data_IF_005683918046
#
_entry.id   IF_005683918046
#
_cell.length_a   1.000
_cell.length_b   1.000
_cell.length_c   1.000
_cell.angle_alpha   90.00
_cell.angle_beta   90.00
_cell.angle_gamma   90.00
#
_symmetry.space_group_name_H-M   'P 1'
#
loop_
_entity.id
_entity.type
_entity.pdbx_description
1 polymer ?
#
# COMPACT_ATOMS: atom_id res chain seq x y z
N UNK A 1 -5.01 11.46 40.14
CA UNK A 1 -4.00 11.37 39.07
C UNK A 1 -5.03 10.85 37.78
N UNK A 2 -4.84 9.72 37.32
CA UNK A 2 -5.26 9.10 36.44
C UNK A 2 -6.53 9.64 35.92
N UNK A 3 -7.60 9.73 36.67
CA UNK A 3 -8.80 10.33 36.28
C UNK A 3 -8.52 12.15 35.50
N UNK A 4 -7.36 12.46 36.07
CA UNK A 4 -7.61 14.27 35.86
C UNK A 4 -6.57 13.80 33.88
N UNK A 5 -5.85 12.82 34.06
CA UNK A 5 -5.31 12.25 32.36
C UNK A 5 -5.79 12.23 31.65
N UNK A 6 -6.95 10.69 32.34
CA UNK A 6 -8.35 10.86 31.42
C UNK A 6 -8.87 11.69 30.54
N UNK A 7 -9.53 12.43 31.67
CA UNK A 7 -10.19 13.81 31.06
C UNK A 7 -9.41 14.64 30.37
N UNK A 8 -8.10 15.10 30.82
CA UNK A 8 -7.28 16.09 29.78
C UNK A 8 -6.97 14.89 27.94
N UNK A 9 -7.27 13.89 28.21
CA UNK A 9 -7.13 13.00 27.03
C UNK A 9 -7.98 13.24 26.07
N UNK A 10 -9.37 13.71 26.59
CA UNK A 10 -10.54 13.73 25.86
C UNK A 10 -10.53 15.06 25.35
N UNK A 11 -10.09 16.23 25.80
CA UNK A 11 -10.34 17.55 25.37
C UNK A 11 -9.32 17.16 23.61
N UNK A 12 -8.19 16.77 23.35
CA UNK A 12 -8.17 16.63 21.89
C UNK A 12 -8.58 15.93 20.92
N UNK A 13 -9.35 14.74 21.74
CA UNK A 13 -10.44 13.79 20.88
C UNK A 13 -11.81 14.48 20.51
N UNK A 14 -12.44 15.26 21.72
CA UNK A 14 -13.34 16.84 21.17
C UNK A 14 -13.10 17.32 20.28
N UNK A 15 -12.32 17.51 20.19
CA UNK A 15 -11.51 19.15 19.40
C UNK A 15 -11.50 18.63 17.81
N UNK A 16 -11.11 17.54 17.65
CA UNK A 16 -11.20 16.31 16.55
C UNK A 16 -12.20 16.12 16.08
N UNK A 17 -13.15 15.48 16.95
CA UNK A 17 -14.46 15.31 16.36
C UNK A 17 -15.13 16.66 15.88
N UNK A 18 -14.99 17.44 16.52
CA UNK A 18 -15.74 18.51 16.07
C UNK A 18 -15.23 18.99 14.61
N UNK A 19 -13.63 18.99 14.70
CA UNK A 19 -13.27 19.46 13.08
C UNK A 19 -13.88 17.83 11.85
N UNK A 20 -13.98 17.03 12.42
CA UNK A 20 -14.00 15.73 11.48
C UNK A 20 -15.72 16.51 11.04
N UNK A 21 -16.62 16.62 12.00
CA UNK A 21 -17.64 16.96 11.68
C UNK A 21 -18.11 17.95 10.68
N UNK A 22 -17.58 19.01 11.15
CA UNK A 22 -17.88 20.42 10.72
C UNK A 22 -17.24 21.09 9.43
N UNK A 23 -15.65 20.62 9.21
CA UNK A 23 -15.05 20.45 8.28
C UNK A 23 -14.55 19.27 7.25
N UNK A 24 -15.60 19.86 6.08
CA UNK A 24 -15.19 18.78 4.59
C UNK A 24 -14.33 18.71 4.50
N UNK A 25 -13.03 19.71 4.63
CA UNK A 25 -11.75 19.50 3.89
C UNK A 25 -10.93 18.93 4.72
N UNK A 26 -10.60 18.88 6.13
CA UNK A 26 -10.41 18.18 7.25
C UNK A 26 -10.68 16.63 7.37
N UNK A 27 -12.09 16.42 7.65
CA UNK A 27 -12.78 15.00 6.95
C UNK A 27 -12.02 14.38 5.79
N UNK A 28 -12.28 15.15 4.45
CA UNK A 28 -11.46 14.21 3.02
C UNK A 28 -9.88 13.89 2.96
N UNK A 29 -9.11 15.06 3.63
CA UNK A 29 -7.61 14.78 4.36
C UNK A 29 -7.66 13.60 5.11
N UNK A 30 -7.92 13.37 6.12
CA UNK A 30 -7.88 12.26 7.07
C UNK A 30 -8.60 11.36 6.17
N UNK A 31 -9.89 10.93 5.61
CA UNK A 31 -10.17 9.66 5.21
C UNK A 31 -9.24 8.94 4.02
N UNK A 32 -8.23 10.50 3.43
CA UNK A 32 -7.71 9.80 2.33
C UNK A 32 -6.70 9.63 2.49
N UNK A 33 -5.59 10.12 4.16
CA UNK A 33 -5.01 9.04 4.60
C UNK A 33 -5.47 7.57 5.30
N UNK A 34 -6.33 7.41 5.53
CA UNK A 34 -6.99 5.99 6.04
C UNK A 34 -7.22 5.14 5.00
N UNK A 35 -7.79 5.71 4.08
CA UNK A 35 -7.87 4.67 2.99
C UNK A 35 -6.26 4.24 2.31
N UNK A 36 -5.10 4.56 2.57
CA UNK A 36 -4.10 4.56 1.85
C UNK A 36 -3.60 3.41 2.68
N UNK A 37 -3.79 3.68 4.23
CA UNK A 37 -3.34 2.58 5.52
C UNK A 37 -4.37 1.64 5.32
N UNK A 38 -5.22 1.58 4.88
CA UNK A 38 -6.28 0.75 4.35
C UNK A 38 -5.88 -0.52 3.53
N UNK A 39 -5.46 0.31 2.22
CA UNK A 39 -4.75 -0.44 1.41
C UNK A 39 -3.49 -0.65 1.53
N UNK A 40 -2.79 -0.16 2.20
CA UNK A 40 -1.54 -1.14 2.36
C UNK A 40 -1.58 -2.52 3.30
N UNK A 41 -2.52 -2.24 4.45
CA UNK A 41 -2.83 -3.45 5.44
C UNK A 41 -3.55 -4.68 4.28
N UNK A 42 -4.38 -3.86 3.37
CA UNK A 42 -5.13 -5.26 2.40
C UNK A 42 -4.17 -5.78 1.95
N UNK A 43 -3.52 -5.09 0.83
CA UNK A 43 -1.73 -5.57 0.49
C UNK A 43 -1.24 -6.66 1.50
N UNK A 44 -0.90 -6.39 2.87
CA UNK A 44 -0.20 -7.14 3.88
C UNK A 44 -0.89 -8.24 3.83
N UNK A 45 -2.22 -8.32 3.89
CA UNK A 45 -2.81 -9.45 4.17
C UNK A 45 -2.88 -10.32 3.34
N UNK A 46 -3.02 -9.89 1.69
CA UNK A 46 -2.67 -10.86 0.76
C UNK A 46 -2.01 -10.90 0.69
N UNK A 47 -0.51 -10.73 0.70
CA UNK A 47 1.08 -11.14 0.80
C UNK A 47 1.49 -12.20 2.13
N UNK A 48 0.69 -11.63 3.27
CA UNK A 48 0.79 -12.89 4.15
C UNK A 48 -0.39 -14.13 4.27
N UNK A 49 -0.42 -14.71 3.35
CA UNK A 49 -1.80 -15.38 2.94
C UNK A 49 -1.66 -16.97 3.74
N UNK A 50 -0.06 -17.46 4.16
CA UNK A 50 -0.34 -18.02 5.02
C UNK A 50 -0.81 -18.17 6.72
N UNK A 51 -1.63 -19.29 6.99
CA UNK A 51 -2.28 -19.30 8.27
C UNK A 51 -3.36 -18.25 8.44
N UNK A 52 -3.85 -17.62 7.34
CA UNK A 52 -5.16 -16.98 7.69
C UNK A 52 -4.61 -15.46 8.32
N UNK A 53 -3.86 -15.08 7.71
CA UNK A 53 -3.32 -13.44 8.86
C UNK A 53 -3.13 -14.10 9.97
N UNK A 54 -3.13 -15.10 10.36
CA UNK A 54 -2.01 -15.13 12.25
C UNK A 54 -1.20 -15.41 12.12
N UNK A 55 -0.15 -14.79 12.65
CA UNK A 55 1.22 -15.11 13.12
C UNK A 55 1.55 -16.04 14.43
N UNK A 56 1.43 -17.35 14.12
CA UNK A 56 0.91 -18.15 15.21
C UNK A 56 2.52 -18.84 15.68
N UNK A 57 3.30 -17.66 15.61
CA UNK A 57 4.75 -17.93 16.45
C UNK A 57 4.94 -17.27 17.89
N UNK A 58 5.06 -18.51 19.04
CA UNK A 58 5.06 -18.13 20.79
C UNK A 58 6.25 -17.28 21.16
N UNK A 59 7.13 -16.37 19.91
CA UNK A 59 8.16 -16.19 20.49
C UNK A 59 8.23 -14.53 19.66
N UNK A 60 8.59 -13.73 20.45
CA UNK A 60 8.80 -12.19 20.15
C UNK A 60 9.69 -12.14 18.94
N UNK A 61 10.87 -12.28 18.62
CA UNK A 61 11.92 -11.88 17.53
C UNK A 61 10.88 -12.69 16.53
N UNK A 62 10.82 -13.68 16.77
CA UNK A 62 10.45 -14.46 15.48
C UNK A 62 8.83 -13.45 14.82
N UNK A 63 8.37 -13.10 15.59
CA UNK A 63 7.39 -11.70 14.85
C UNK A 63 8.01 -10.96 14.41
N UNK A 64 9.46 -9.99 14.90
CA UNK A 64 10.04 -9.02 14.35
C UNK A 64 10.39 -9.53 12.50
N UNK A 65 11.10 -10.38 12.63
CA UNK A 65 11.68 -10.75 11.61
C UNK A 65 10.63 -11.02 10.58
N UNK A 66 9.58 -11.81 10.72
CA UNK A 66 7.94 -11.81 10.15
C UNK A 66 7.40 -10.52 9.52
N UNK A 67 7.32 -9.80 10.48
CA UNK A 67 7.23 -8.03 10.32
C UNK A 67 7.98 -7.28 9.34
N UNK A 68 9.34 -8.09 9.94
CA UNK A 68 10.25 -7.28 8.44
C UNK A 68 10.34 -7.71 7.24
N UNK A 69 10.32 -8.89 7.19
CA UNK A 69 10.04 -9.61 5.74
C UNK A 69 8.81 -9.17 5.06
N UNK A 70 7.51 -9.34 5.81
CA UNK A 70 6.41 -8.92 5.22
C UNK A 70 6.60 -7.38 4.66
N UNK A 71 6.76 -6.50 5.72
CA UNK A 71 7.23 -5.03 5.04
C UNK A 71 8.35 -5.02 4.07
N UNK A 72 9.21 -5.65 3.95
CA UNK A 72 10.25 -5.63 2.63
C UNK A 72 9.10 -6.32 1.39
N UNK A 73 8.35 -7.43 1.65
CA UNK A 73 7.88 -7.98 0.40
C UNK A 73 6.52 -6.99 -0.03
N UNK A 74 5.76 -6.26 0.89
CA UNK A 74 5.23 -5.09 0.52
C UNK A 74 6.08 -4.11 -0.46
N UNK A 75 7.18 -3.64 0.39
CA UNK A 75 7.55 -2.70 -0.16
C UNK A 75 7.83 -2.71 -1.64
N UNK A 76 8.83 -4.17 -1.91
CA UNK A 76 9.06 -4.56 -3.30
C UNK A 76 7.90 -4.19 -4.02
N UNK A 77 6.50 -5.21 -3.58
CA UNK A 77 5.40 -4.54 -4.43
C UNK A 77 4.96 -3.30 -4.76
N UNK A 78 5.36 -2.56 -3.89
CA UNK A 78 4.85 -1.21 -4.26
C UNK A 78 6.09 -0.38 -5.13
N UNK A 79 7.38 -0.07 -5.10
CA UNK A 79 8.07 -0.05 -5.81
C UNK A 79 7.87 -0.97 -7.53
N UNK A 80 7.75 -2.15 -7.27
CA UNK A 80 7.47 -2.32 -8.61
C UNK A 80 6.46 -1.96 -9.42
N UNK A 81 4.96 -1.88 -8.65
CA UNK A 81 3.82 -0.88 -8.97
C UNK A 81 4.66 0.69 -9.81
N UNK A 82 5.59 1.45 -8.58
CA UNK A 82 5.61 2.33 -9.48
C UNK A 82 6.86 2.54 -10.68
N UNK A 83 7.63 1.90 -10.51
CA UNK A 83 8.48 1.08 -11.97
C UNK A 83 7.24 0.99 -13.23
N UNK A 84 6.34 0.28 -13.18
CA UNK A 84 5.25 -0.16 -14.07
C UNK A 84 4.57 1.27 -14.17
N UNK A 85 3.68 1.82 -13.01
CA UNK A 85 3.30 3.49 -13.59
C UNK A 85 3.76 3.89 -14.60
N UNK A 86 5.15 4.17 -14.07
CA UNK A 86 6.28 5.21 -14.97
C UNK A 86 6.45 4.69 -16.34
N UNK A 87 6.27 3.56 -16.48
CA UNK A 87 6.16 2.88 -17.97
C UNK A 87 5.11 3.20 -18.61
N UNK A 88 3.69 2.97 -18.21
CA UNK A 88 2.90 3.37 -17.89
C UNK A 88 2.35 4.82 -18.87
N UNK A 89 3.01 5.75 -18.23
CA UNK A 89 2.83 6.79 -18.32
C UNK A 89 3.79 7.45 -19.53
N UNK A 90 4.91 6.99 -19.89
CA UNK A 90 5.87 7.13 -20.88
C UNK A 90 5.22 7.21 -21.93
N UNK A 91 4.88 5.42 -21.91
CA UNK A 91 3.79 4.81 -23.34
C UNK A 91 2.69 5.73 -23.61
N UNK A 92 1.99 6.32 -22.21
CA UNK A 92 1.04 7.16 -22.69
C UNK A 92 1.63 8.76 -23.43
N UNK A 93 2.48 9.35 -23.16
CA UNK A 93 2.80 9.91 -23.57
C UNK A 93 3.32 9.85 -25.30
N UNK A 94 3.83 9.09 -25.41
CA UNK A 94 4.59 8.67 -27.05
C UNK A 94 2.65 8.40 -27.32
N UNK A 95 2.30 7.74 -27.01
CA UNK A 95 1.02 7.67 -27.96
C UNK A 95 -0.07 9.43 -28.20
N UNK A 96 0.58 10.32 -27.49
CA UNK A 96 -0.46 11.04 -27.36
C UNK A 96 -1.62 11.75 -26.34
N UNK A 97 -1.29 10.78 -25.38
CA UNK A 97 -2.58 10.77 -24.57
C UNK A 97 -1.68 10.85 -22.93
N UNK A 98 -1.78 12.13 -22.77
CA UNK A 98 -0.31 12.68 -21.82
C UNK A 98 -1.49 13.02 -20.55
N UNK A 99 -1.94 12.42 -19.35
CA UNK A 99 -2.59 12.12 -18.08
C UNK A 99 -1.77 13.89 -17.34
N UNK A 100 -3.34 13.88 -17.19
CA UNK A 100 -2.98 15.40 -16.22
C UNK A 100 -2.14 15.32 -14.84
N UNK A 101 -1.30 16.11 -14.58
CA UNK A 101 -0.37 16.02 -13.04
C UNK A 101 -1.33 15.86 -12.22
N UNK A 102 -2.86 16.67 -12.17
CA UNK A 102 -3.32 16.23 -10.56
C UNK A 102 -3.92 14.96 -10.83
N UNK A 103 -4.20 14.59 -11.86
CA UNK A 103 -4.76 12.80 -11.37
C UNK A 103 -3.19 11.98 -11.43
N UNK A 104 -2.04 12.34 -11.97
CA UNK A 104 -0.91 11.82 -11.51
C UNK A 104 -0.79 11.80 -10.00
N UNK A 105 -0.67 12.90 -9.56
CA UNK A 105 -0.71 13.02 -7.99
C UNK A 105 -1.96 11.93 -7.30
N UNK A 106 -2.98 11.88 -7.97
CA UNK A 106 -3.65 11.00 -7.03
C UNK A 106 -3.70 9.09 -7.00
N UNK A 107 -2.37 9.04 -7.84
CA UNK A 107 -2.15 7.37 -8.53
C UNK A 107 -1.54 6.99 -7.14
N UNK A 108 -2.01 5.93 -6.28
CA UNK A 108 -1.20 5.15 -5.50
C UNK A 108 -0.72 3.72 -6.00
N UNK A 109 0.50 3.32 -5.80
CA UNK A 109 1.05 2.15 -5.97
C UNK A 109 1.15 0.96 -5.55
N UNK A 110 -0.13 0.88 -4.72
CA UNK A 110 -0.71 -0.17 -3.80
C UNK A 110 -1.56 -1.43 -4.71
N UNK A 111 -2.22 -1.22 -5.59
CA UNK A 111 -2.89 -2.20 -6.69
C UNK A 111 -1.90 -2.99 -6.54
N UNK A 112 -2.92 -4.27 -6.36
CA UNK A 112 -2.30 -5.84 -6.40
C UNK A 112 -3.27 -6.67 -6.68
N UNK A 113 -4.17 -6.39 -7.74
CA UNK A 113 -4.93 -7.55 -8.58
C UNK A 113 -4.62 -8.42 -9.36
N UNK A 114 -3.54 -7.75 -9.83
CA UNK A 114 -2.62 -8.16 -11.16
C UNK A 114 -1.36 -9.11 -10.66
N UNK A 115 -1.25 -9.03 -9.02
CA UNK A 115 -0.43 -9.75 -8.66
C UNK A 115 -0.97 -11.55 -8.00
N UNK A 116 -0.40 -12.49 -9.00
CA UNK A 116 -0.68 -13.35 -8.51
C UNK A 116 -0.21 -14.25 -7.14
N UNK A 117 -0.26 -14.30 -5.44
CA UNK A 117 0.29 -14.13 -4.93
C UNK A 117 0.27 -15.87 -4.43
N UNK A 118 -0.45 -16.49 -5.49
CA UNK A 118 -1.35 -17.94 -5.07
C UNK A 118 -0.53 -19.00 -6.56
N UNK A 119 -0.32 -20.12 -6.65
CA UNK A 119 -0.38 -21.08 -7.47
C UNK A 119 0.87 -21.66 -7.84
N UNK A 120 0.94 -21.69 -9.28
CA UNK A 120 2.38 -22.88 -9.58
C UNK A 120 3.15 -21.46 -10.40
N UNK A 121 4.60 -21.47 -10.05
CA UNK A 121 5.29 -20.68 -11.13
C UNK A 121 6.14 -21.31 -11.51
N UNK A 122 6.14 -20.97 -12.90
CA UNK A 122 7.21 -21.17 -13.26
C UNK A 122 8.53 -20.01 -13.45
N UNK A 123 9.73 -20.45 -12.96
CA UNK A 123 11.29 -19.41 -13.15
C UNK A 123 11.83 -19.61 -13.80
N UNK A 124 11.33 -20.22 -15.24
CA UNK A 124 11.86 -20.08 -16.65
C UNK A 124 11.46 -18.54 -16.80
N UNK A 125 12.40 -17.69 -16.95
CA UNK A 125 12.25 -16.49 -17.45
C UNK A 125 12.11 -16.47 -18.93
N UNK A 126 11.68 -15.71 -19.61
CA UNK A 126 11.75 -15.46 -21.02
C UNK A 126 13.43 -14.76 -20.95
N UNK A 127 14.10 -15.16 -22.47
CA UNK A 127 15.15 -14.45 -22.34
C UNK A 127 15.17 -12.75 -22.92
N UNK A 128 14.25 -12.09 -22.58
CA UNK A 128 14.04 -11.24 -22.68
C UNK A 128 14.11 -10.28 -21.43
N UNK A 129 13.18 -11.00 -20.32
CA UNK A 129 13.51 -10.56 -18.88
C UNK A 129 14.86 -11.04 -18.30
N UNK A 130 15.19 -12.11 -18.34
CA UNK A 130 16.70 -12.58 -18.14
C UNK A 130 17.41 -11.57 -18.66
N UNK A 131 17.92 -10.34 -19.80
CA UNK A 131 18.52 -9.53 -20.33
C UNK A 131 17.98 -8.38 -19.61
N UNK A 132 17.14 -8.09 -18.61
CA UNK A 132 16.85 -7.29 -17.83
C UNK A 132 15.12 -6.18 -18.66
N UNK A 133 14.88 -6.89 -19.52
CA UNK A 133 13.68 -5.83 -19.95
C UNK A 133 12.41 -6.12 -19.44
N UNK A 134 11.90 -5.60 -19.74
CA UNK A 134 10.56 -4.44 -18.60
C UNK A 134 9.39 -5.59 -19.80
N UNK A 135 8.55 -6.35 -18.86
CA UNK A 135 7.30 -7.12 -19.00
C UNK A 135 6.53 -6.34 -20.20
N UNK A 136 6.14 -6.48 -20.95
CA UNK A 136 4.79 -5.71 -21.84
C UNK A 136 3.78 -5.43 -20.90
N UNK A 137 3.70 -3.84 -21.41
CA UNK A 137 2.17 -3.72 -20.98
C UNK A 137 1.31 -3.96 -21.92
N UNK A 138 0.08 -4.78 -21.17
CA UNK A 138 -1.25 -5.97 -21.06
C UNK A 138 -2.70 -4.66 -21.22
#
# INVERSE_FOLDING_TARGET
>A
MAKALTELGRIPKTIHMLYFIGDPEYRRALLTQLNKQESRHALSRRVFHGNRGEIRKRYREGQEDQLGALGLVVNIIVLWNTLYIEKVLERLKEEGSEPRIEDVKRVWPIIHKHIKFLGTFSFQLSEEIGEGKWRPLR
#
